data_IF_878894735532
#
_entry.id   IF_878894735532
#
_cell.length_a   1.000
_cell.length_b   1.000
_cell.length_c   1.000
_cell.angle_alpha   90.00
_cell.angle_beta   90.00
_cell.angle_gamma   90.00
#
_symmetry.space_group_name_H-M   'P 1'
#
loop_
_entity.id
_entity.type
_entity.pdbx_description
1 polymer ?
#
# COMPACT_ATOMS: atom_id res chain seq x y z
N UNK A 1 -20.43 76.27 -31.74
CA UNK A 1 -20.77 75.51 -33.23
C UNK A 1 -21.25 74.06 -32.92
N UNK A 2 -21.64 73.84 -32.54
CA UNK A 2 -22.87 73.14 -33.48
C UNK A 2 -22.71 71.50 -34.08
N UNK A 3 -24.02 70.74 -33.06
CA UNK A 3 -24.84 69.37 -33.60
C UNK A 3 -23.70 68.42 -33.69
N UNK A 4 -24.21 67.34 -33.78
CA UNK A 4 -25.65 66.47 -32.98
C UNK A 4 -25.27 65.30 -32.94
N UNK A 5 -26.01 64.73 -32.26
CA UNK A 5 -26.62 63.50 -32.77
C UNK A 5 -26.11 62.19 -33.56
N UNK A 6 -26.27 60.61 -33.07
CA UNK A 6 -26.71 59.78 -33.60
C UNK A 6 -26.75 58.58 -32.94
N UNK A 7 -28.07 58.05 -32.39
CA UNK A 7 -28.59 57.00 -31.82
C UNK A 7 -28.04 55.75 -32.84
N UNK A 8 -28.00 54.55 -32.25
CA UNK A 8 -28.43 53.35 -33.00
C UNK A 8 -28.06 52.08 -32.51
N UNK A 9 -28.09 51.96 -31.70
CA UNK A 9 -28.88 50.15 -31.49
C UNK A 9 -28.62 49.27 -32.58
N UNK A 10 -28.42 47.64 -32.06
CA UNK A 10 -28.94 46.59 -32.47
C UNK A 10 -27.78 45.88 -32.52
N UNK A 11 -27.51 44.58 -31.83
CA UNK A 11 -27.50 43.33 -31.71
C UNK A 11 -27.07 42.71 -33.29
N UNK A 12 -26.34 41.91 -32.90
CA UNK A 12 -26.59 40.02 -33.56
C UNK A 12 -25.32 39.43 -33.27
N UNK A 13 -25.91 38.74 -32.66
CA UNK A 13 -25.72 37.30 -32.46
C UNK A 13 -24.98 36.58 -33.86
N UNK A 14 -23.99 35.79 -33.87
CA UNK A 14 -23.51 34.68 -35.06
C UNK A 14 -22.20 34.15 -33.69
N UNK A 15 -23.18 32.66 -33.80
CA UNK A 15 -22.30 31.53 -34.22
C UNK A 15 -21.32 31.09 -34.91
N UNK A 16 -20.06 30.80 -34.89
CA UNK A 16 -19.70 30.04 -35.56
C UNK A 16 -18.63 29.00 -34.60
N UNK A 17 -18.95 28.04 -35.55
CA UNK A 17 -18.59 26.57 -35.10
C UNK A 17 -17.54 26.55 -35.91
N UNK A 18 -16.53 26.12 -35.32
CA UNK A 18 -14.98 25.48 -35.65
C UNK A 18 -14.51 24.18 -34.87
N UNK A 19 -14.67 23.53 -35.76
CA UNK A 19 -14.39 21.76 -36.18
C UNK A 19 -13.20 22.41 -36.20
N UNK A 20 -12.14 21.87 -35.24
CA UNK A 20 -10.75 21.46 -35.65
C UNK A 20 -10.59 19.85 -34.99
N UNK A 21 -10.52 19.21 -35.82
CA UNK A 21 -9.76 17.99 -35.60
C UNK A 21 -8.49 17.97 -35.66
N UNK A 22 -7.61 17.60 -34.96
CA UNK A 22 -6.23 17.17 -34.82
C UNK A 22 -6.57 15.83 -33.81
N UNK A 23 -6.11 14.87 -34.59
CA UNK A 23 -5.61 13.71 -34.36
C UNK A 23 -4.24 13.72 -33.67
N UNK A 24 -4.23 13.34 -32.43
CA UNK A 24 -2.36 13.25 -31.47
C UNK A 24 -3.02 11.88 -31.14
N UNK A 25 -2.62 10.79 -31.36
CA UNK A 25 -2.77 9.44 -30.86
C UNK A 25 -1.23 10.02 -29.33
N UNK A 26 -2.50 10.35 -28.52
CA UNK A 26 -1.11 9.98 -26.95
C UNK A 26 -1.04 8.85 -26.64
N UNK A 27 -0.16 8.16 -26.35
CA UNK A 27 0.03 7.15 -25.95
C UNK A 27 -0.31 6.93 -24.55
N UNK A 28 -1.60 6.11 -23.92
CA UNK A 28 -1.91 6.01 -22.28
C UNK A 28 -0.91 5.44 -22.06
N UNK A 29 -0.05 5.70 -21.41
CA UNK A 29 1.40 5.74 -20.81
C UNK A 29 0.53 5.23 -19.57
N UNK A 30 -0.33 3.74 -18.87
CA UNK A 30 -0.96 3.28 -17.96
C UNK A 30 -0.17 3.75 -16.55
N UNK A 31 -0.06 4.35 -15.86
CA UNK A 31 0.61 4.55 -14.61
C UNK A 31 -0.20 3.62 -14.00
N UNK A 32 -0.21 2.51 -13.44
CA UNK A 32 -0.62 1.34 -12.78
C UNK A 32 -1.03 2.03 -11.06
N UNK A 33 -1.33 3.18 -10.92
CA UNK A 33 -2.20 3.85 -9.43
C UNK A 33 -2.12 2.56 -8.30
N UNK A 34 -1.29 2.64 -7.53
CA UNK A 34 -0.97 1.98 -6.09
C UNK A 34 -2.59 2.40 -5.74
N UNK A 35 -3.64 1.61 -5.42
CA UNK A 35 -4.97 1.93 -4.68
C UNK A 35 -4.09 1.40 -3.24
N UNK A 36 -3.88 2.17 -2.37
CA UNK A 36 -4.21 2.01 -0.98
C UNK A 36 -5.30 3.42 -0.36
N UNK A 37 -6.12 2.76 0.31
CA UNK A 37 -7.31 3.52 1.16
C UNK A 37 -6.79 4.61 2.69
N UNK A 38 -6.94 5.70 2.75
CA UNK A 38 -6.47 6.21 3.78
C UNK A 38 -7.26 6.34 4.45
N UNK A 39 -7.83 5.36 4.80
CA UNK A 39 -8.80 4.53 6.39
C UNK A 39 -7.63 4.55 7.38
N UNK A 40 -7.43 5.20 8.32
CA UNK A 40 -7.23 4.76 9.41
C UNK A 40 -7.45 3.11 9.96
N UNK A 41 -6.52 1.88 10.41
CA UNK A 41 -7.30 0.85 10.74
C UNK A 41 -7.44 0.64 12.21
N UNK A 42 -8.32 0.48 12.40
CA UNK A 42 -8.99 0.50 14.07
C UNK A 42 -9.80 -0.74 14.61
N UNK A 43 -8.98 -1.19 15.50
CA UNK A 43 -9.50 -2.71 16.58
C UNK A 43 -10.66 -2.57 16.03
N UNK A 44 -11.34 -4.34 15.77
CA UNK A 44 -12.14 -4.43 15.33
C UNK A 44 -13.42 -4.27 14.77
N UNK A 45 -12.86 -3.12 13.64
CA UNK A 45 -13.36 -2.97 12.02
C UNK A 45 -12.46 -3.33 11.11
N UNK A 46 -12.90 -3.22 9.92
CA UNK A 46 -12.54 -3.92 8.15
C UNK A 46 -11.99 -2.80 8.00
N UNK A 47 -10.63 -3.29 7.79
CA UNK A 47 -9.72 -2.59 7.58
C UNK A 47 -9.67 -2.42 5.59
N UNK A 48 -9.05 -1.07 5.35
CA UNK A 48 -9.61 -0.50 3.90
C UNK A 48 -8.29 -2.25 3.13
N UNK A 49 -9.01 -2.20 2.11
CA UNK A 49 -8.54 -3.10 0.91
C UNK A 49 -7.16 -2.31 0.32
N UNK A 50 -6.09 -3.11 0.12
CA UNK A 50 -5.30 -2.22 -0.40
C UNK A 50 -4.08 -3.04 -1.53
N UNK A 51 -4.02 -2.52 -2.85
CA UNK A 51 -2.98 -3.23 -3.93
C UNK A 51 -1.93 -2.97 -3.78
N UNK A 52 -0.63 -3.74 -3.51
CA UNK A 52 0.48 -3.18 -3.22
C UNK A 52 1.68 -4.68 -4.55
N UNK A 53 2.37 -3.98 -5.17
CA UNK A 53 3.28 -5.18 -6.22
C UNK A 53 4.81 -5.39 -4.66
N UNK A 54 4.97 -6.64 -5.10
CA UNK A 54 5.82 -6.70 -4.19
C UNK A 54 6.87 -7.19 -4.86
N UNK A 55 8.50 -7.11 -3.96
CA UNK A 55 9.87 -7.29 -4.65
C UNK A 55 10.04 -8.60 -5.74
N UNK A 56 8.77 -9.41 -5.90
CA UNK A 56 8.98 -10.14 -7.09
C UNK A 56 8.03 -10.21 -8.04
N UNK A 57 7.51 -9.11 -8.12
CA UNK A 57 6.71 -8.01 -9.37
C UNK A 57 5.34 -8.37 -9.07
N UNK A 58 4.62 -9.36 -8.63
CA UNK A 58 3.36 -9.74 -8.06
C UNK A 58 2.23 -8.50 -7.14
N UNK A 59 1.44 -8.86 -7.66
CA UNK A 59 0.37 -7.71 -7.25
C UNK A 59 -0.13 -8.58 -6.26
N UNK A 60 -0.18 -8.16 -4.87
CA UNK A 60 -0.93 -8.42 -3.68
C UNK A 60 -2.40 -7.54 -3.25
N UNK A 61 -3.62 -8.21 -2.56
CA UNK A 61 -4.48 -7.34 -2.46
C UNK A 61 -4.71 -8.13 -1.16
N UNK A 62 -4.91 -7.62 -0.04
CA UNK A 62 -5.59 -7.82 1.14
C UNK A 62 -6.94 -8.94 0.67
N UNK A 63 -7.57 -8.15 0.00
CA UNK A 63 -8.94 -9.07 -0.38
C UNK A 63 -8.60 -10.12 -0.73
N UNK A 64 -7.76 -10.56 -1.33
CA UNK A 64 -7.74 -12.06 -1.89
C UNK A 64 -7.36 -13.09 -0.73
N UNK A 65 -7.05 -12.31 0.37
CA UNK A 65 -7.07 -13.42 1.54
C UNK A 65 -8.24 -13.31 2.62
N UNK A 66 -9.27 -12.91 1.66
CA UNK A 66 -10.72 -13.35 2.67
C UNK A 66 -10.84 -14.84 3.25
N UNK A 67 -11.33 -14.72 4.08
CA UNK A 67 -11.00 -16.38 4.85
C UNK A 67 -10.43 -16.55 5.63
N UNK A 68 -8.94 -15.81 5.38
CA UNK A 68 -7.57 -16.18 6.00
C UNK A 68 -7.24 -15.11 7.47
N UNK A 69 -6.71 -15.63 8.05
CA UNK A 69 -6.25 -14.94 9.19
C UNK A 69 -4.96 -13.82 8.36
N UNK A 70 -4.48 -12.94 8.85
CA UNK A 70 -3.56 -11.90 7.99
C UNK A 70 -2.32 -11.47 9.03
N UNK A 71 -1.10 -12.14 9.09
CA UNK A 71 -0.47 -11.30 9.88
C UNK A 71 0.47 -10.42 8.92
N UNK A 72 0.58 -9.07 9.40
CA UNK A 72 1.13 -8.25 8.57
C UNK A 72 2.39 -7.24 8.95
N UNK A 73 3.87 -7.42 8.90
CA UNK A 73 4.56 -7.26 9.17
C UNK A 73 5.06 -5.70 8.74
N UNK A 74 5.27 -4.86 9.27
CA UNK A 74 6.32 -3.88 8.65
C UNK A 74 7.44 -3.50 9.16
N UNK A 75 8.64 -3.07 8.17
CA UNK A 75 9.94 -3.22 8.63
C UNK A 75 10.81 -2.57 8.24
N UNK A 76 12.03 -2.30 8.03
CA UNK A 76 12.98 -1.70 7.26
C UNK A 76 14.57 -2.56 7.42
N UNK A 77 14.87 -2.03 5.93
CA UNK A 77 16.31 -2.68 5.80
C UNK A 77 17.46 -2.12 6.50
N UNK A 78 17.27 -1.03 7.56
CA UNK A 78 18.53 -0.53 8.25
C UNK A 78 17.70 -1.45 9.61
N UNK A 79 16.80 -1.65 9.84
CA UNK A 79 16.23 -2.22 11.24
C UNK A 79 17.01 -3.58 11.78
N UNK A 80 17.91 -3.24 12.33
CA UNK A 80 18.57 -4.40 12.81
C UNK A 80 17.63 -6.04 13.73
N UNK A 81 17.39 -5.69 14.56
CA UNK A 81 16.08 -6.45 14.98
C UNK A 81 14.90 -7.09 14.02
N UNK A 82 14.54 -5.85 13.43
CA UNK A 82 13.93 -6.61 12.20
C UNK A 82 14.26 -7.98 11.14
N UNK A 83 15.85 -7.26 10.80
CA UNK A 83 16.43 -8.40 10.34
C UNK A 83 16.70 -9.83 10.94
N UNK A 84 16.90 -9.57 12.26
CA UNK A 84 17.13 -10.51 13.20
C UNK A 84 16.11 -11.63 13.24
N UNK A 85 14.91 -11.31 12.68
CA UNK A 85 13.46 -11.50 13.10
C UNK A 85 13.11 -12.31 11.63
N UNK A 86 13.57 -12.18 10.09
CA UNK A 86 13.06 -12.71 9.26
C UNK A 86 13.45 -13.61 9.49
N UNK A 87 14.12 -14.70 9.63
CA UNK A 87 14.15 -16.46 9.85
C UNK A 87 12.91 -16.53 10.22
N UNK A 88 12.58 -16.42 11.38
CA UNK A 88 11.75 -16.85 12.12
C UNK A 88 10.40 -16.14 11.53
N UNK A 89 10.09 -15.38 10.82
CA UNK A 89 8.95 -14.54 9.75
C UNK A 89 8.95 -15.56 8.71
N UNK A 90 9.91 -15.92 7.97
CA UNK A 90 9.79 -17.20 7.26
C UNK A 90 9.58 -18.67 7.59
N UNK A 91 9.58 -18.94 8.58
CA UNK A 91 9.32 -20.28 9.39
C UNK A 91 8.02 -20.50 9.83
N UNK A 92 7.27 -18.93 10.16
CA UNK A 92 6.07 -18.62 10.63
C UNK A 92 5.19 -18.55 8.67
N UNK A 93 5.91 -17.86 8.24
CA UNK A 93 5.22 -18.15 6.50
C UNK A 93 5.28 -19.33 5.72
N UNK A 94 6.09 -20.33 6.15
CA UNK A 94 6.40 -21.54 5.59
C UNK A 94 5.28 -22.63 6.51
N UNK A 95 5.23 -22.67 7.41
CA UNK A 95 4.07 -23.11 8.17
C UNK A 95 2.69 -22.41 7.98
N UNK A 96 2.53 -21.78 7.49
CA UNK A 96 0.73 -20.78 7.27
C UNK A 96 -0.07 -21.76 6.67
N UNK A 97 -0.13 -22.62 5.98
CA UNK A 97 -1.13 -23.95 5.23
C UNK A 97 -2.04 -22.85 4.75
N UNK A 98 -3.37 -23.26 5.18
CA UNK A 98 -4.98 -22.93 4.99
C UNK A 98 -4.92 -21.80 5.75
N UNK A 99 -5.02 -21.60 6.93
CA UNK A 99 -5.31 -21.12 8.14
C UNK A 99 -4.57 -19.37 8.31
N UNK A 100 -3.56 -19.20 7.54
CA UNK A 100 -2.85 -17.60 7.69
C UNK A 100 -2.30 -17.29 6.84
N UNK A 101 -1.92 -16.48 6.44
CA UNK A 101 -0.55 -16.05 5.63
C UNK A 101 -0.07 -14.68 6.24
N UNK A 102 1.78 -15.07 5.59
CA UNK A 102 2.38 -13.82 6.10
C UNK A 102 2.36 -12.70 4.78
N UNK A 103 2.69 -11.57 5.49
CA UNK A 103 2.58 -10.15 4.28
C UNK A 103 4.07 -9.41 4.85
N UNK A 104 4.79 -9.10 4.64
CA UNK A 104 5.44 -8.06 5.05
C UNK A 104 5.75 -7.30 4.04
N UNK A 105 5.93 -5.94 4.25
CA UNK A 105 5.96 -4.31 4.02
C UNK A 105 7.26 -3.43 4.43
N UNK A 106 7.52 -2.58 3.89
CA UNK A 106 8.45 -1.73 3.40
C UNK A 106 7.99 -0.94 2.40
N UNK A 107 8.16 0.41 3.19
CA UNK A 107 7.89 2.12 2.54
C UNK A 107 9.70 2.65 2.07
N UNK A 108 9.69 2.31 0.50
CA UNK A 108 10.91 2.94 0.28
C UNK A 108 10.79 5.01 0.38
N UNK A 109 11.69 5.23 0.86
CA UNK A 109 11.76 6.57 0.85
C UNK A 109 11.27 7.39 2.31
N UNK A 110 10.07 6.18 3.03
CA UNK A 110 9.87 6.63 4.46
C UNK A 110 10.55 6.00 5.70
N UNK A 111 10.76 6.88 6.41
CA UNK A 111 11.67 6.49 8.23
C UNK A 111 12.72 5.83 7.84
N UNK A 112 13.36 6.62 7.30
CA UNK A 112 14.78 6.19 6.91
C UNK A 112 15.25 4.72 5.86
N UNK A 113 14.27 4.56 5.13
CA UNK A 113 14.31 3.19 4.34
C UNK A 113 14.83 4.06 3.14
N UNK A 114 15.92 3.29 2.39
CA UNK A 114 16.31 3.64 1.16
C UNK A 114 15.42 3.51 -0.16
N UNK A 115 15.47 4.32 -1.21
CA UNK A 115 15.14 4.17 -2.53
C UNK A 115 14.70 3.16 -2.80
N UNK A 116 13.28 2.92 -3.35
CA UNK A 116 12.85 1.32 -4.15
C UNK A 116 14.08 0.59 -4.87
N UNK A 117 14.26 1.34 -5.85
CA UNK A 117 15.87 0.33 -6.53
C UNK A 117 16.75 -0.23 -5.98
N UNK A 118 17.04 0.90 -4.56
CA UNK A 118 18.17 0.64 -3.85
C UNK A 118 18.03 -0.04 -2.80
N UNK A 119 16.90 -0.40 -2.53
CA UNK A 119 16.49 -1.91 -1.41
C UNK A 119 15.71 -3.09 -2.01
N UNK A 120 15.45 -2.84 -3.11
CA UNK A 120 14.97 -4.12 -4.22
C UNK A 120 16.52 -4.85 -4.66
N UNK A 121 17.41 -4.05 -5.11
CA UNK A 121 19.30 -4.31 -4.82
C UNK A 121 19.64 -4.95 -4.12
N UNK A 122 19.33 -4.45 -2.82
CA UNK A 122 19.48 -4.94 -1.46
C UNK A 122 19.14 -6.27 -1.24
N UNK A 123 18.37 -5.89 -1.37
CA UNK A 123 16.98 -7.33 -1.00
C UNK A 123 17.50 -8.90 -1.54
N UNK A 124 18.18 -8.32 -2.70
CA UNK A 124 18.27 -10.19 -3.34
C UNK A 124 19.25 -10.80 -2.84
N UNK A 125 20.07 -10.05 -2.14
CA UNK A 125 21.19 -10.79 -1.14
C UNK A 125 20.71 -11.27 -0.28
N UNK A 126 19.10 -10.99 -0.08
CA UNK A 126 18.63 -11.74 0.85
C UNK A 126 17.85 -13.50 0.09
N UNK A 127 18.04 -14.65 0.95
CA UNK A 127 17.39 -15.62 0.50
C UNK A 127 15.83 -16.03 1.11
N UNK A 128 14.91 -15.53 1.61
CA UNK A 128 13.74 -15.65 1.98
C UNK A 128 12.22 -15.89 1.16
N UNK A 129 12.02 -17.14 0.73
CA UNK A 129 11.05 -17.40 -0.03
C UNK A 129 9.70 -17.59 0.37
N UNK A 130 9.67 -17.41 1.74
CA UNK A 130 7.73 -17.97 2.34
C UNK A 130 7.18 -16.88 2.13
N UNK A 131 7.68 -15.70 2.68
CA UNK A 131 7.00 -14.69 2.74
C UNK A 131 7.16 -13.55 1.48
N UNK A 132 6.05 -12.71 1.18
CA UNK A 132 6.57 -11.37 0.10
C UNK A 132 6.82 -10.29 0.75
N UNK A 133 7.40 -9.73 0.20
CA UNK A 133 8.12 -8.54 0.32
C UNK A 133 7.30 -7.43 -0.43
N UNK A 134 6.29 -6.44 -0.09
CA UNK A 134 5.24 -5.61 -0.63
C UNK A 134 5.93 -4.42 -0.43
N UNK A 135 6.20 -3.33 -1.51
CA UNK A 135 6.54 -2.11 -1.97
C UNK A 135 5.54 -1.27 -1.63
N UNK A 136 5.69 -0.37 -0.28
CA UNK A 136 4.44 0.70 -0.01
C UNK A 136 5.30 2.05 -0.26
N UNK A 137 5.64 2.35 -1.97
CA UNK A 137 6.38 3.60 -1.97
C UNK A 137 5.51 4.95 -1.57
N UNK A 138 4.20 5.23 -1.19
CA UNK A 138 3.46 5.83 -0.98
C UNK A 138 3.71 6.24 1.06
N UNK A 139 4.10 5.38 1.59
CA UNK A 139 3.82 5.15 3.05
C UNK A 139 2.36 5.06 3.25
N UNK A 140 1.23 5.12 2.67
CA UNK A 140 0.06 5.08 3.24
C UNK A 140 -0.31 4.12 3.89
N UNK A 141 0.47 2.47 4.12
CA UNK A 141 0.07 1.97 4.97
C UNK A 141 0.88 1.63 6.34
N UNK A 142 1.91 2.57 6.13
CA UNK A 142 2.31 3.03 7.43
C UNK A 142 1.31 4.04 8.25
N UNK A 143 0.85 5.34 7.59
CA UNK A 143 -0.04 5.79 8.07
C UNK A 143 -1.54 5.28 8.73
N UNK A 144 -2.33 4.41 7.52
CA UNK A 144 -3.27 3.67 8.17
C UNK A 144 -3.10 2.99 9.38
N UNK A 145 -2.38 1.88 9.23
CA UNK A 145 -1.90 1.21 10.43
C UNK A 145 -0.91 2.09 11.69
N UNK A 146 -0.96 3.18 11.91
CA UNK A 146 -0.13 4.14 12.71
C UNK A 146 0.83 3.33 13.12
N UNK A 147 1.84 3.10 11.84
CA UNK A 147 2.96 2.55 12.11
C UNK A 147 4.32 3.67 12.71
N UNK A 148 4.85 3.76 13.82
CA UNK A 148 5.71 4.57 14.11
C UNK A 148 7.16 4.18 14.56
N UNK A 149 6.97 2.97 14.44
CA UNK A 149 8.48 2.53 14.69
C UNK A 149 8.68 1.06 14.07
N UNK A 150 9.63 0.44 13.98
CA UNK A 150 9.82 -0.64 13.69
C UNK A 150 10.37 -1.44 14.44
N UNK A 151 10.50 -3.06 14.16
CA UNK A 151 9.52 -3.45 13.27
C UNK A 151 7.59 -3.22 14.10
N UNK A 152 7.14 -3.02 13.02
CA UNK A 152 5.40 -3.17 13.97
C UNK A 152 4.63 -4.19 13.26
N UNK A 153 3.52 -5.04 14.04
CA UNK A 153 3.14 -6.30 13.37
C UNK A 153 1.12 -5.78 13.33
N UNK A 154 0.60 -6.22 12.63
CA UNK A 154 -0.73 -6.18 12.79
C UNK A 154 -1.49 -7.53 11.94
N UNK A 155 -2.45 -7.96 12.87
CA UNK A 155 -3.32 -9.22 13.02
C UNK A 155 -4.45 -9.26 12.62
N UNK A 156 -5.01 -9.24 11.01
CA UNK A 156 -6.00 -9.41 11.14
C UNK A 156 -6.87 -10.83 10.40
N UNK A 157 -8.26 -10.85 11.06
CA UNK A 157 -9.23 -11.79 11.16
C UNK A 157 -9.74 -12.16 9.93
N UNK A 158 -10.72 -13.79 9.55
CA UNK A 158 -10.83 -13.91 8.69
C UNK A 158 -11.95 -13.14 7.63
N UNK A 159 -12.61 -12.38 8.90
CA UNK A 159 -13.52 -11.17 8.20
C UNK A 159 -12.65 -9.68 7.61
N UNK A 160 -11.78 -9.86 7.99
CA UNK A 160 -10.87 -8.31 7.14
C UNK A 160 -10.90 -7.40 8.37
N UNK A 161 -11.34 -8.11 9.76
CA UNK A 161 -11.01 -6.92 10.86
C UNK A 161 -9.40 -6.83 11.51
N UNK A 162 -9.57 -5.79 12.15
CA UNK A 162 -7.82 -5.54 12.79
C UNK A 162 -8.36 -6.02 13.81
N UNK A 163 -7.51 -7.05 14.27
CA UNK A 163 -7.69 -7.53 16.14
C UNK A 163 -6.61 -7.00 16.46
N UNK A 164 -5.47 -6.58 15.85
CA UNK A 164 -4.44 -5.85 17.08
C UNK A 164 -3.29 -5.25 15.89
N UNK A 165 -2.09 -3.99 16.63
CA UNK A 165 -1.80 -3.84 15.86
C UNK A 165 -0.65 -3.55 17.40
N UNK A 166 0.58 -4.56 17.19
CA UNK A 166 1.65 -4.44 18.43
C UNK A 166 2.82 -3.49 17.51
N UNK A 167 3.40 -2.78 17.95
CA UNK A 167 4.71 -2.25 18.18
C UNK A 167 5.62 -3.15 18.68
N UNK A 168 7.01 -3.33 17.94
CA UNK A 168 8.01 -3.69 18.77
C UNK A 168 8.29 -5.19 18.44
N UNK A 169 9.87 -5.78 18.59
CA UNK A 169 9.22 -6.73 18.55
C UNK A 169 8.34 -8.37 19.12
N UNK A 170 8.59 -8.91 18.87
CA UNK A 170 7.16 -10.27 18.88
C UNK A 170 8.12 -11.50 18.40
N UNK A 171 8.43 -12.47 19.17
CA UNK A 171 8.63 -13.37 18.88
C UNK A 171 7.96 -14.72 18.54
N UNK A 172 8.61 -15.54 17.70
CA UNK A 172 7.62 -16.61 17.28
C UNK A 172 6.46 -16.81 17.72
N UNK A 173 6.66 -17.56 19.07
CA UNK A 173 5.74 -18.31 19.65
C UNK A 173 4.52 -16.84 20.21
N UNK A 174 4.82 -15.85 20.75
CA UNK A 174 4.04 -14.92 20.78
C UNK A 174 3.20 -14.53 19.15
N UNK A 175 3.67 -14.51 18.13
CA UNK A 175 3.15 -14.16 16.59
C UNK A 175 2.06 -15.35 16.53
N UNK A 176 2.62 -16.93 16.69
CA UNK A 176 1.81 -17.90 16.73
C UNK A 176 0.56 -18.74 17.65
N UNK A 177 0.49 -17.83 19.05
CA UNK A 177 -0.16 -17.65 20.06
C UNK A 177 -1.46 -16.61 19.62
N UNK A 178 -1.00 -15.33 19.30
CA UNK A 178 -1.82 -14.71 18.61
C UNK A 178 -2.59 -14.85 17.46
N UNK A 179 -2.03 -15.87 16.58
CA UNK A 179 -2.66 -16.13 15.34
C UNK A 179 -3.49 -17.35 15.69
N UNK A 180 -3.24 -18.13 16.60
CA UNK A 180 -3.95 -19.03 17.17
C UNK A 180 -4.92 -18.51 18.19
N UNK A 181 -5.22 -17.54 19.01
CA UNK A 181 -6.59 -16.86 19.17
C UNK A 181 -7.24 -15.98 18.92
N UNK A 182 -7.23 -15.76 17.58
CA UNK A 182 -7.72 -14.85 16.65
C UNK A 182 -9.43 -16.14 15.67
N UNK A 183 -9.43 -17.53 16.78
CA UNK A 183 -10.25 -18.00 16.37
C UNK A 183 -10.10 -19.00 14.62
#
# INVERSE_FOLDING_TARGET
QTCLLGVGSICCLAACSAKNMSDESTMKEQTKTEQVSSQTATKGQAVADFELTGVDGKTYRLSDYKGKKVYLKFWASWCSICLASLPDTDEIAKDAGDDYVVLTVVSPGHKGEQAEADFKNWYKGLDYKNFPVLIDPSGKLLESYGVRSYPTQAFIDKEGKLVKTQPGFMDKDMILKTLKEMG
#
